data_IF_029726172531
#
_entry.id   IF_029726172531
#
_cell.length_a   1.000
_cell.length_b   1.000
_cell.length_c   1.000
_cell.angle_alpha   90.00
_cell.angle_beta   90.00
_cell.angle_gamma   90.00
#
_symmetry.space_group_name_H-M   'P 1'
#
loop_
_entity.id
_entity.type
_entity.pdbx_description
1 polymer ?
#
# COMPACT_ATOMS: atom_id res chain seq x y z
N UNK A 1 6.01 4.80 8.68
CA UNK A 1 5.90 4.36 10.43
C UNK A 1 5.62 4.88 11.47
N UNK A 2 6.39 5.95 11.86
CA UNK A 2 6.21 6.69 13.23
C UNK A 2 4.95 7.10 13.24
N UNK A 3 4.51 8.23 12.29
CA UNK A 3 3.40 9.14 12.16
C UNK A 3 2.66 8.09 12.55
N UNK A 4 2.08 7.18 11.57
CA UNK A 4 1.16 6.40 11.52
C UNK A 4 0.82 5.63 13.09
N UNK A 5 2.19 5.28 13.99
CA UNK A 5 2.20 4.81 15.31
C UNK A 5 1.02 6.39 16.11
N UNK A 6 1.73 7.35 15.82
CA UNK A 6 1.17 8.43 16.72
C UNK A 6 -0.37 8.71 16.47
N UNK A 7 -0.59 8.47 15.35
CA UNK A 7 -2.00 8.09 14.84
C UNK A 7 -2.83 7.07 15.80
N UNK A 8 -2.43 6.32 15.12
CA UNK A 8 -3.10 4.99 16.31
C UNK A 8 -3.09 5.07 17.72
N UNK A 9 -2.00 5.60 18.23
CA UNK A 9 -1.89 6.29 19.50
C UNK A 9 -2.99 6.86 20.19
N UNK A 10 -3.47 8.32 19.43
CA UNK A 10 -4.05 9.28 19.53
C UNK A 10 -5.84 8.82 19.27
N UNK A 11 -5.82 7.97 18.17
CA UNK A 11 -7.05 6.69 18.11
C UNK A 11 -7.72 6.41 19.88
N UNK A 12 -6.48 5.40 20.04
CA UNK A 12 -6.86 4.70 21.06
C UNK A 12 -6.86 5.79 22.30
N UNK A 13 -6.49 6.78 22.43
CA UNK A 13 -6.59 7.85 23.77
C UNK A 13 -7.63 8.62 23.82
N UNK A 14 -8.49 8.63 22.35
CA UNK A 14 -9.83 9.45 21.93
C UNK A 14 -11.12 8.14 22.27
N UNK A 15 -10.94 7.19 21.90
CA UNK A 15 -12.07 6.18 21.85
C UNK A 15 -11.76 4.64 22.82
N UNK A 16 -12.62 4.34 23.46
CA UNK A 16 -12.74 3.21 24.43
C UNK A 16 -12.78 2.02 23.53
N UNK A 17 -11.85 1.15 23.79
CA UNK A 17 -11.23 0.05 22.67
C UNK A 17 -11.95 -0.08 21.66
N UNK A 18 -11.04 0.51 20.61
CA UNK A 18 -11.29 1.12 18.81
C UNK A 18 -10.75 -0.11 18.32
N UNK A 19 -11.67 -0.46 17.38
CA UNK A 19 -11.43 -1.94 16.48
C UNK A 19 -10.47 -1.01 15.65
N UNK A 20 -9.68 -1.24 15.29
CA UNK A 20 -8.91 -0.51 14.40
C UNK A 20 -8.09 -0.77 12.62
N UNK A 21 -8.57 -1.01 11.59
CA UNK A 21 -8.53 -1.15 10.23
C UNK A 21 -7.50 -0.17 9.98
N UNK A 22 -6.43 -0.73 9.62
CA UNK A 22 -5.61 -0.33 8.54
C UNK A 22 -5.71 -0.59 6.75
N UNK A 23 -6.29 0.92 6.44
CA UNK A 23 -5.84 0.95 4.80
C UNK A 23 -5.67 1.47 4.29
N UNK A 24 -4.87 0.49 3.47
CA UNK A 24 -3.64 1.57 2.75
C UNK A 24 -3.48 1.57 0.64
N UNK A 25 -3.49 2.49 -0.11
CA UNK A 25 -3.31 2.22 -1.67
C UNK A 25 -2.28 2.54 -1.53
N UNK A 26 -1.42 1.52 -2.61
CA UNK A 26 -0.32 1.67 -3.38
C UNK A 26 0.79 1.39 -2.20
N UNK A 27 1.94 2.20 -1.80
CA UNK A 27 3.00 2.21 -1.08
C UNK A 27 2.40 2.53 0.82
N UNK A 28 1.11 3.13 0.85
CA UNK A 28 0.01 3.19 1.79
C UNK A 28 -0.18 1.92 1.89
N UNK A 29 -0.03 1.05 1.41
CA UNK A 29 -0.55 -0.82 1.50
C UNK A 29 0.21 -1.14 2.13
N UNK A 30 1.56 -1.17 1.46
CA UNK A 30 2.67 -1.63 2.19
C UNK A 30 3.43 -1.24 3.42
N UNK A 31 2.53 -0.16 3.68
CA UNK A 31 3.32 0.65 5.10
C UNK A 31 1.83 0.15 6.26
N UNK A 32 1.03 -0.21 6.13
CA UNK A 32 0.15 -0.19 7.11
C UNK A 32 -0.13 -1.86 6.90
N UNK A 33 0.63 -2.90 5.73
CA UNK A 33 1.06 -4.18 6.47
C UNK A 33 2.00 -3.99 7.43
N UNK A 34 3.29 -3.10 7.13
CA UNK A 34 4.60 -3.29 8.16
C UNK A 34 3.92 -3.12 9.83
N UNK A 35 3.33 -2.00 9.44
CA UNK A 35 2.11 -1.25 10.98
C UNK A 35 1.84 -2.58 11.72
N UNK A 36 0.94 -2.83 11.04
CA UNK A 36 -0.19 -3.84 11.23
C UNK A 36 0.83 -5.66 12.10
N UNK A 37 2.10 -5.77 11.49
CA UNK A 37 2.91 -6.99 11.52
C UNK A 37 3.48 -6.72 12.80
N UNK A 38 3.38 -5.56 13.14
CA UNK A 38 4.27 -5.52 14.55
C UNK A 38 2.83 -4.55 15.77
N UNK A 39 2.39 -3.58 14.99
CA UNK A 39 1.44 -3.39 16.22
C UNK A 39 -0.22 -4.41 16.55
N UNK A 40 -0.30 -4.64 17.39
CA UNK A 40 -1.22 -5.97 18.57
C UNK A 40 -2.70 -4.96 18.39
N UNK A 41 -2.64 -3.76 18.19
CA UNK A 41 -3.93 -2.43 18.23
C UNK A 41 -4.35 -3.01 17.42
N UNK A 42 -3.99 -3.44 15.99
CA UNK A 42 -4.82 -3.35 15.00
C UNK A 42 -5.13 -4.96 14.92
N UNK A 43 -6.63 -4.75 14.43
CA UNK A 43 -7.69 -5.73 14.20
C UNK A 43 -7.60 -6.43 12.50
N UNK A 44 -7.30 -5.51 11.51
CA UNK A 44 -7.43 -6.29 10.10
C UNK A 44 -6.44 -4.75 9.78
N UNK A 45 -6.19 -5.75 8.52
CA UNK A 45 -5.07 -4.99 7.49
C UNK A 45 -6.01 -5.23 5.66
N UNK A 46 -5.93 -3.99 5.21
CA UNK A 46 -6.51 -4.29 3.88
C UNK A 46 -5.64 -2.97 2.84
N UNK A 47 -5.09 -3.57 1.82
CA UNK A 47 -4.10 -3.42 0.91
C UNK A 47 -5.03 -3.04 -0.56
N UNK A 48 -4.74 -1.95 -0.96
CA UNK A 48 -5.13 -2.07 -2.51
C UNK A 48 -4.21 -1.31 -3.15
N UNK A 49 -4.06 -2.60 -4.24
CA UNK A 49 -2.73 -2.02 -5.41
C UNK A 49 -1.87 -1.88 -4.83
N UNK A 50 -0.88 -2.27 -3.76
CA UNK A 50 0.05 -2.62 -3.00
C UNK A 50 1.30 -3.25 -3.30
N UNK A 51 2.72 -2.16 -3.70
CA UNK A 51 3.80 -3.20 -3.83
C UNK A 51 4.07 -4.23 -2.85
N UNK A 52 4.95 -5.29 -2.83
CA UNK A 52 5.01 -6.24 -2.68
C UNK A 52 6.93 -5.80 -1.30
N UNK A 53 7.43 -4.94 -2.07
CA UNK A 53 8.52 -4.68 -1.91
C UNK A 53 8.86 -2.88 -2.51
N UNK A 54 9.26 -2.28 -1.83
CA UNK A 54 9.29 -0.29 -1.81
C UNK A 54 10.35 -0.09 -3.28
N UNK A 55 11.48 -1.02 -3.01
CA UNK A 55 12.84 -0.67 -4.19
C UNK A 55 12.59 -1.62 -5.07
N UNK A 56 12.66 -2.56 -5.63
CA UNK A 56 12.56 -3.64 -6.68
C UNK A 56 12.05 -3.36 -7.77
N UNK A 57 11.16 -1.92 -7.88
CA UNK A 57 11.15 -1.46 -8.92
C UNK A 57 11.39 -0.82 -9.98
N UNK A 58 13.20 -0.23 -9.14
CA UNK A 58 14.01 1.09 -9.60
C UNK A 58 15.40 -0.05 -10.28
N UNK A 59 15.10 0.28 -11.75
CA UNK A 59 15.90 -0.16 -12.73
C UNK A 59 17.53 -0.06 -12.37
N UNK A 60 18.47 -0.59 -12.29
CA UNK A 60 19.90 -0.03 -11.78
C UNK A 60 20.60 0.99 -12.05
N UNK A 61 20.47 1.45 -13.38
CA UNK A 61 20.88 2.47 -14.05
C UNK A 61 19.89 3.83 -13.39
N UNK A 62 18.61 3.71 -13.17
CA UNK A 62 18.47 4.63 -12.76
C UNK A 62 18.81 5.13 -11.21
N UNK A 63 18.85 3.57 -10.21
CA UNK A 63 19.35 3.98 -8.63
C UNK A 63 21.02 4.93 -8.99
N UNK A 64 21.69 4.30 -10.15
CA UNK A 64 23.23 4.83 -10.15
C UNK A 64 22.60 6.63 -10.40
N UNK A 65 21.92 7.03 -11.81
CA UNK A 65 21.78 8.20 -11.53
C UNK A 65 21.23 8.86 -10.33
N UNK A 66 20.25 8.35 -9.47
CA UNK A 66 19.55 8.73 -8.48
C UNK A 66 21.05 8.92 -7.53
N UNK A 67 21.84 7.73 -7.07
CA UNK A 67 23.20 8.23 -6.24
C UNK A 67 24.22 9.49 -6.69
N UNK A 68 24.25 9.78 -8.32
CA UNK A 68 25.02 10.94 -8.54
C UNK A 68 24.32 11.90 -8.32
N UNK A 69 22.88 12.31 -8.25
CA UNK A 69 22.08 13.80 -8.63
C UNK A 69 21.82 13.98 -6.84
N UNK A 70 21.43 12.49 -6.11
CA UNK A 70 20.94 12.90 -5.18
C UNK A 70 19.70 12.94 -5.15
N UNK A 71 18.68 13.65 -6.35
CA UNK A 71 17.27 13.19 -6.49
C UNK A 71 16.79 12.84 -8.00
N UNK A 72 15.62 12.54 -8.12
CA UNK A 72 15.11 11.89 -9.06
C UNK A 72 13.44 12.38 -9.19
N UNK A 73 13.18 12.59 -10.41
CA UNK A 73 11.74 12.93 -10.70
C UNK A 73 10.60 11.73 -11.17
N UNK A 74 9.91 11.82 -10.49
CA UNK A 74 8.27 11.04 -10.93
C UNK A 74 7.36 11.73 -11.14
N UNK A 75 7.06 11.27 -12.58
CA UNK A 75 5.63 11.89 -12.94
C UNK A 75 4.46 11.82 -12.40
N UNK A 76 3.69 12.75 -11.84
CA UNK A 76 2.46 12.10 -11.24
C UNK A 76 1.31 12.29 -12.40
N UNK A 77 0.45 11.48 -12.72
CA UNK A 77 -0.25 11.90 -13.91
C UNK A 77 -1.00 12.68 -14.09
N UNK A 78 -1.59 12.47 -12.27
CA UNK A 78 -2.85 13.20 -12.10
C UNK A 78 -2.45 14.90 -11.66
N UNK A 79 -1.72 15.24 -11.17
CA UNK A 79 -1.28 16.54 -11.44
C UNK A 79 -0.32 17.27 -12.05
N UNK A 80 -0.10 16.35 -13.35
CA UNK A 80 1.02 16.47 -14.18
C UNK A 80 1.65 17.37 -13.77
N UNK A 81 2.60 16.54 -12.81
CA UNK A 81 3.45 17.39 -12.03
C UNK A 81 4.90 16.54 -11.85
N UNK A 82 6.29 16.53 -12.12
CA UNK A 82 7.35 16.03 -12.23
C UNK A 82 7.36 16.26 -10.45
N UNK A 83 7.10 14.89 -9.81
CA UNK A 83 7.45 14.63 -8.23
C UNK A 83 9.03 14.30 -7.94
N UNK A 84 9.40 15.52 -6.95
CA UNK A 84 11.06 15.02 -6.83
C UNK A 84 11.00 14.44 -5.67
N UNK A 85 11.74 13.06 -5.90
CA UNK A 85 12.73 12.21 -5.44
C UNK A 85 13.56 11.62 -4.17
N UNK A 86 13.86 12.29 -3.29
CA UNK A 86 15.53 12.36 -2.93
C UNK A 86 15.66 11.14 -2.62
N UNK A 87 17.27 11.05 -2.64
CA UNK A 87 18.15 9.95 -2.46
C UNK A 87 18.26 9.50 -0.60
N UNK A 88 17.80 10.08 -0.35
CA UNK A 88 17.29 10.24 0.92
C UNK A 88 15.97 8.70 1.66
N UNK A 89 15.52 9.06 0.78
CA UNK A 89 14.57 8.02 0.02
C UNK A 89 15.02 6.34 0.11
N UNK A 90 15.83 6.70 -0.64
CA UNK A 90 16.99 5.10 -0.98
C UNK A 90 17.65 4.52 0.20
N UNK A 91 18.54 5.84 0.02
CA UNK A 91 19.19 5.38 1.37
C UNK A 91 18.73 4.53 2.86
N UNK A 92 17.10 5.40 3.06
CA UNK A 92 16.45 5.19 4.26
C UNK A 92 16.02 3.53 3.95
N UNK A 93 15.53 3.09 3.00
CA UNK A 93 14.70 1.15 2.51
C UNK A 93 16.35 0.66 2.80
N UNK A 94 17.37 1.21 2.36
CA UNK A 94 18.66 0.21 2.36
C UNK A 94 18.80 0.19 4.23
N UNK A 95 19.15 1.15 4.78
CA UNK A 95 19.44 1.01 6.23
C UNK A 95 18.51 0.35 6.85
N UNK A 96 17.00 0.39 6.71
CA UNK A 96 15.79 -0.21 7.65
C UNK A 96 15.50 -1.23 6.92
N UNK A 97 16.91 -2.25 5.96
CA UNK A 97 16.06 -3.12 5.05
C UNK A 97 15.35 -4.42 5.73
N UNK A 98 15.56 -4.52 7.39
CA UNK A 98 15.26 -5.17 8.20
C UNK A 98 13.48 -4.90 8.73
N UNK A 99 13.42 -4.03 8.76
CA UNK A 99 12.35 -3.35 9.06
C UNK A 99 11.43 -2.99 8.11
N UNK A 100 11.84 -2.37 7.07
CA UNK A 100 11.33 -2.52 5.85
C UNK A 100 10.92 -3.87 4.82
N UNK A 101 11.39 -5.18 5.43
CA UNK A 101 10.53 -6.24 5.19
C UNK A 101 9.47 -6.95 4.74
N UNK A 102 8.79 -6.38 3.71
CA UNK A 102 7.66 -6.67 3.54
C UNK A 102 6.95 -8.19 3.54
N UNK A 103 7.90 -9.20 3.17
CA UNK A 103 8.09 -10.52 2.88
C UNK A 103 7.82 -11.34 4.40
N UNK A 104 8.85 -10.62 5.57
CA UNK A 104 8.58 -11.27 6.67
C UNK A 104 7.94 -10.84 7.67
N UNK A 105 7.77 -9.45 7.61
CA UNK A 105 5.86 -8.65 7.76
C UNK A 105 4.98 -9.27 7.28
N UNK A 106 4.63 -9.75 6.54
CA UNK A 106 3.58 -10.31 5.92
C UNK A 106 3.14 -11.81 5.94
N UNK A 107 4.27 -12.36 6.01
CA UNK A 107 4.34 -13.76 6.54
C UNK A 107 4.03 -13.88 8.08
N UNK A 108 4.39 -12.71 8.70
CA UNK A 108 3.90 -12.95 10.97
C UNK A 108 2.46 -12.53 10.58
N UNK A 109 1.59 -11.71 9.54
CA UNK A 109 0.34 -10.95 9.89
C UNK A 109 -0.29 -12.40 10.38
N UNK A 110 -0.91 -12.27 11.62
CA UNK A 110 -1.97 -13.20 12.76
C UNK A 110 -3.19 -12.40 12.57
N UNK A 111 -3.29 -11.17 12.03
CA UNK A 111 -4.62 -10.69 11.49
C UNK A 111 -5.36 -10.74 10.50
N UNK A 112 -6.93 -10.88 10.55
CA UNK A 112 -7.38 -11.01 8.97
C UNK A 112 -6.53 -9.17 8.00
N UNK A 113 -6.45 -9.96 6.67
CA UNK A 113 -5.80 -9.77 5.70
C UNK A 113 -6.56 -9.75 4.71
N UNK A 114 -7.00 -8.35 3.76
CA UNK A 114 -7.79 -8.05 2.51
C UNK A 114 -6.42 -7.49 1.44
N UNK A 115 -6.40 -8.43 0.10
CA UNK A 115 -5.51 -7.85 -1.02
C UNK A 115 -6.14 -7.79 -1.71
N UNK A 116 -7.15 -6.19 -2.83
CA UNK A 116 -7.36 -5.88 -3.70
C UNK A 116 -6.20 -5.64 -4.38
N UNK A 117 -6.64 -6.27 -5.91
CA UNK A 117 -5.72 -5.71 -6.90
C UNK A 117 -6.55 -5.63 -8.34
N UNK A 118 -6.10 -4.76 -9.41
CA UNK A 118 -6.44 -4.82 -10.93
C UNK A 118 -5.41 -5.53 -11.78
N UNK A 119 -5.62 -6.57 -12.40
CA UNK A 119 -5.04 -6.90 -13.21
C UNK A 119 -3.85 -6.82 -14.14
N UNK A 120 -4.98 -5.09 -14.53
CA UNK A 120 -4.04 -4.26 -15.72
C UNK A 120 -3.58 -2.99 -14.92
N UNK A 121 -3.23 -3.51 -13.79
CA UNK A 121 -2.43 -2.12 -13.11
C UNK A 121 -0.88 -1.76 -13.88
N UNK A 122 -0.82 -1.07 -14.22
CA UNK A 122 0.73 -0.90 -15.20
C UNK A 122 2.03 -0.04 -13.94
N UNK A 123 1.46 0.62 -12.88
CA UNK A 123 1.81 0.83 -12.15
C UNK A 123 2.80 0.27 -11.04
N UNK A 124 1.74 -0.96 -10.47
CA UNK A 124 2.57 -1.87 -9.03
C UNK A 124 1.63 -3.12 -10.31
N UNK A 125 2.48 -4.18 -10.49
CA UNK A 125 2.21 -5.51 -11.40
C UNK A 125 1.11 -6.34 -10.60
N UNK A 126 0.04 -7.15 -11.39
CA UNK A 126 -0.27 -7.88 -10.21
C UNK A 126 -0.01 -8.90 -9.86
N UNK A 127 1.50 -9.28 -9.91
CA UNK A 127 1.90 -10.81 -9.35
C UNK A 127 2.67 -9.78 -8.46
N UNK A 128 2.67 -8.51 -8.05
CA UNK A 128 2.87 -8.11 -6.38
C UNK A 128 1.61 -8.55 -5.70
N UNK A 129 0.72 -8.21 -5.28
CA UNK A 129 -0.91 -9.01 -4.77
C UNK A 129 -0.40 -10.20 -5.26
N UNK A 130 -0.20 -11.39 -5.94
CA UNK A 130 -0.09 -12.46 -5.75
C UNK A 130 1.08 -12.91 -4.81
N UNK A 131 2.61 -12.31 -4.80
CA UNK A 131 3.13 -12.29 -3.86
C UNK A 131 3.16 -12.46 -2.33
N UNK A 132 2.42 -11.00 -2.04
CA UNK A 132 1.83 -11.02 -0.81
C UNK A 132 0.99 -11.99 0.08
N UNK A 133 0.19 -12.27 -1.17
CA UNK A 133 -0.99 -13.49 -1.10
C UNK A 133 0.26 -15.16 -0.43
N UNK A 134 0.53 -15.46 -1.46
CA UNK A 134 1.82 -16.53 -1.09
C UNK A 134 2.64 -16.38 -0.45
N UNK A 135 2.79 -14.99 0.42
CA UNK A 135 3.61 -15.05 1.81
C UNK A 135 2.24 -15.05 3.19
N UNK A 136 1.81 -14.98 3.05
CA UNK A 136 0.22 -14.98 3.64
C UNK A 136 -0.69 -15.82 3.30
N UNK A 137 -0.90 -17.42 3.29
CA UNK A 137 -1.95 -17.80 2.13
C UNK A 137 -3.36 -17.79 3.04
N UNK A 138 -3.31 -17.11 4.34
CA UNK A 138 -4.40 -16.85 5.22
C UNK A 138 -5.38 -15.44 4.69
N UNK A 139 -4.88 -14.75 3.96
CA UNK A 139 -5.24 -13.27 3.41
C UNK A 139 -6.57 -13.63 2.08
N UNK A 140 -7.28 -12.80 2.20
CA UNK A 140 -8.15 -12.70 1.24
C UNK A 140 -7.43 -11.97 -0.03
N UNK A 141 -7.21 -12.91 -0.88
CA UNK A 141 -7.08 -12.21 -2.40
C UNK A 141 -7.92 -11.58 -3.52
N UNK A 142 -8.34 -10.77 -4.01
CA UNK A 142 -9.36 -10.03 -4.49
C UNK A 142 -8.34 -9.54 -5.71
N UNK A 143 -8.35 -10.22 -7.33
CA UNK A 143 -8.05 -9.46 -7.95
C UNK A 143 -9.32 -8.82 -9.45
N UNK A 144 -9.21 -7.64 -9.30
CA UNK A 144 -10.07 -6.98 -10.33
C UNK A 144 -9.79 -7.18 -11.77
N UNK A 145 -10.30 -7.63 -12.96
CA UNK A 145 -10.94 -8.18 -14.02
C UNK A 145 -10.66 -6.43 -14.97
N UNK A 146 -9.57 -6.16 -15.59
CA UNK A 146 -9.62 -5.32 -16.74
C UNK A 146 -8.82 -3.71 -15.94
N UNK A 147 -8.78 -3.62 -14.61
CA UNK A 147 -8.78 -2.55 -13.39
C UNK A 147 -7.10 -2.34 -13.46
N UNK A 148 -7.13 -0.55 -13.18
CA UNK A 148 -5.81 -0.07 -13.44
C UNK A 148 -5.76 0.28 -11.63
N UNK A 149 -4.65 1.29 -11.88
CA UNK A 149 -4.27 1.17 -10.38
C UNK A 149 -4.70 2.27 -9.45
N UNK A 150 -6.08 2.77 -9.90
CA UNK A 150 -6.57 3.46 -9.00
C UNK A 150 -8.13 3.62 -9.52
N UNK A 151 -8.43 2.03 -9.57
CA UNK A 151 -10.39 1.19 -10.01
C UNK A 151 -10.94 2.48 -10.70
N UNK A 152 -9.98 2.83 -12.01
CA UNK A 152 -10.67 3.73 -12.60
C UNK A 152 -11.09 5.27 -12.51
N UNK A 153 -10.78 5.83 -10.67
CA UNK A 153 -10.49 6.93 -10.55
C UNK A 153 -9.92 7.86 -10.96
N UNK A 154 -9.95 8.88 -11.26
CA UNK A 154 -9.20 10.34 -12.22
C UNK A 154 -9.16 11.22 -10.83
N UNK A 155 -8.63 12.38 -12.08
CA UNK A 155 -8.36 14.03 -10.83
C UNK A 155 -8.20 14.71 -11.94
N UNK A 156 -9.00 15.63 -11.63
CA UNK A 156 -9.87 15.98 -11.04
C UNK A 156 -11.07 15.35 -11.06
N UNK A 157 -12.13 14.63 -9.61
CA UNK A 157 -13.22 13.99 -9.56
C UNK A 157 -14.46 14.63 -9.33
N UNK A 158 -15.13 15.38 -10.61
CA UNK A 158 -16.12 15.88 -10.69
C UNK A 158 -17.89 15.28 -10.74
N UNK A 159 -18.06 13.82 -10.02
CA UNK A 159 -18.94 12.67 -10.70
C UNK A 159 -19.46 12.05 -9.25
N UNK A 160 -20.86 12.53 -9.24
CA UNK A 160 -21.36 12.31 -7.40
C UNK A 160 -21.14 10.90 -7.49
N UNK A 161 -20.73 9.82 -8.19
CA UNK A 161 -20.99 8.64 -8.10
C UNK A 161 -19.53 8.11 -8.45
N UNK A 162 -19.17 6.66 -7.76
CA UNK A 162 -17.87 6.50 -7.85
C UNK A 162 -17.46 5.33 -9.30
N UNK A 163 -16.49 5.44 -9.88
CA UNK A 163 -16.19 4.68 -10.63
C UNK A 163 -16.65 2.92 -10.08
N UNK A 164 -17.05 2.29 -11.42
CA UNK A 164 -17.77 1.23 -11.52
C UNK A 164 -16.86 0.28 -10.49
N UNK A 165 -15.56 -0.12 -11.10
CA UNK A 165 -14.28 -0.95 -10.34
C UNK A 165 -14.11 -0.60 -8.25
N UNK A 166 -14.16 1.15 -8.50
CA UNK A 166 -13.91 1.49 -7.10
C UNK A 166 -14.80 1.47 -6.17
N UNK A 167 -16.35 1.61 -7.12
CA UNK A 167 -17.26 1.19 -5.77
C UNK A 167 -17.36 0.06 -5.05
N UNK A 168 -16.86 -1.47 -6.24
CA UNK A 168 -17.20 -2.51 -6.45
C UNK A 168 -15.71 -2.93 -4.86
N UNK A 169 -14.15 -2.51 -5.26
CA UNK A 169 -13.17 -2.26 -4.39
C UNK A 169 -13.55 -1.70 -2.41
N UNK A 170 -13.93 -0.70 -2.89
CA UNK A 170 -14.98 -0.33 -1.39
C UNK A 170 -16.26 -1.05 -1.21
N UNK A 171 -17.21 -1.65 -1.26
CA UNK A 171 -17.92 -2.66 -0.96
C UNK A 171 -17.28 -3.72 -0.59
N UNK A 172 -16.34 -4.58 -1.59
CA UNK A 172 -15.84 -5.26 -0.77
C UNK A 172 -14.87 -5.08 0.27
N UNK A 173 -14.35 -4.29 0.31
CA UNK A 173 -13.46 -3.88 1.89
C UNK A 173 -14.54 -3.72 2.81
N UNK A 174 -16.12 -2.95 2.85
CA UNK A 174 -16.79 -2.79 3.90
C UNK A 174 -16.98 -3.81 4.27
N UNK A 175 -17.50 -5.16 3.38
CA UNK A 175 -17.49 -6.24 3.74
C UNK A 175 -16.93 -7.31 4.86
N UNK A 176 -15.48 -7.00 4.13
CA UNK A 176 -14.27 -7.73 4.84
C UNK A 176 -14.33 -7.14 6.34
N UNK A 177 -14.52 -5.82 6.83
CA UNK A 177 -14.15 -5.36 7.99
C UNK A 177 -15.16 -5.43 8.92
N UNK A 178 -16.70 -5.98 8.30
CA UNK A 178 -17.73 -5.88 9.00
C UNK A 178 -18.12 -7.08 9.42
N UNK A 179 -16.97 -8.39 8.85
CA UNK A 179 -17.02 -10.20 8.91
C UNK A 179 -16.45 -10.26 10.71
#
# INVERSE_FOLDING_TARGET
LYDLDKVISWTCSKFKNPEITLLGHSRGGGISMLKASSDTRIKNVVSWASPSNFLNRMPEDRINLWKEKGVVFVYNGRTKQNMPLYLQFYTDCIEHKEKLNMQKAVSNLSIPQLIIHGDSDPTVLVKEAKDLHKWNPKSELFILKDANHVFGAFHPYNIEKLPTDLQFVVDKTIFFINQ
#
